data_IF_949699412750
#
_entry.id   IF_949699412750
#
_cell.length_a   1.000
_cell.length_b   1.000
_cell.length_c   1.000
_cell.angle_alpha   90.00
_cell.angle_beta   90.00
_cell.angle_gamma   90.00
#
_symmetry.space_group_name_H-M   'P 1'
#
loop_
_entity.id
_entity.type
_entity.pdbx_description
1 polymer ?
#
# COMPACT_ATOMS: atom_id res chain seq x y z
N UNK A 1 16.10 2.14 -0.77
CA UNK A 1 16.18 1.43 -2.61
C UNK A 1 14.78 1.33 -2.83
N UNK A 2 14.05 1.78 -3.74
CA UNK A 2 12.47 1.60 -4.00
C UNK A 2 12.24 0.69 -5.14
N UNK A 3 11.37 -0.18 -5.04
CA UNK A 3 11.30 -1.01 -5.79
C UNK A 3 10.02 -0.62 -6.37
N UNK A 4 9.89 -0.52 -7.65
CA UNK A 4 8.43 -0.25 -8.52
C UNK A 4 7.94 -1.82 -9.48
N UNK A 5 6.58 -1.56 -9.64
CA UNK A 5 6.06 -2.41 -10.63
C UNK A 5 5.59 -1.50 -11.59
N UNK A 6 6.26 -1.92 -12.96
CA UNK A 6 5.61 -0.51 -13.79
C UNK A 6 5.61 -0.86 -15.76
N UNK A 7 4.64 -0.64 -16.65
CA UNK A 7 4.90 -0.67 -17.65
C UNK A 7 5.16 0.02 -18.72
N UNK A 8 6.54 -0.41 -19.54
CA UNK A 8 7.04 0.05 -21.23
C UNK A 8 6.12 0.52 -22.35
N UNK A 9 4.77 -0.24 -22.25
CA UNK A 9 3.95 -0.43 -22.93
C UNK A 9 3.68 -2.00 -23.35
N UNK A 10 4.20 -3.08 -22.80
CA UNK A 10 4.36 -4.85 -23.01
C UNK A 10 4.34 -5.57 -21.63
N UNK A 11 4.76 -6.41 -21.45
CA UNK A 11 4.33 -7.09 -20.37
C UNK A 11 4.86 -6.48 -18.62
N UNK A 12 4.59 -6.37 -17.92
CA UNK A 12 4.81 -5.86 -16.55
C UNK A 12 5.77 -6.06 -15.96
N UNK A 13 6.76 -5.16 -15.87
CA UNK A 13 8.12 -5.41 -15.31
C UNK A 13 8.46 -5.05 -13.92
N UNK A 14 9.58 -5.40 -13.03
CA UNK A 14 9.86 -4.96 -11.88
C UNK A 14 11.09 -4.37 -12.01
N UNK A 15 11.42 -3.20 -11.01
CA UNK A 15 12.89 -2.56 -11.21
C UNK A 15 12.86 -1.87 -10.11
N UNK A 16 14.04 -1.93 -9.50
CA UNK A 16 14.54 -1.12 -8.54
C UNK A 16 15.50 0.03 -8.83
N UNK A 17 14.89 1.45 -7.94
CA UNK A 17 15.52 2.62 -8.26
C UNK A 17 15.95 3.38 -6.48
N UNK A 18 17.35 4.26 -6.85
CA UNK A 18 17.68 4.51 -5.84
C UNK A 18 16.47 5.76 -5.18
N UNK A 19 16.77 6.25 -4.10
CA UNK A 19 16.08 7.78 -3.55
C UNK A 19 16.64 8.69 -4.65
N UNK A 20 16.02 9.25 -5.26
CA UNK A 20 16.25 10.83 -5.95
C UNK A 20 17.00 10.64 -7.56
N UNK A 21 16.59 9.28 -7.81
CA UNK A 21 16.91 8.55 -8.97
C UNK A 21 15.41 8.70 -9.84
N UNK A 22 15.39 8.80 -11.21
CA UNK A 22 14.47 8.98 -12.29
C UNK A 22 14.94 7.44 -12.97
N UNK A 23 16.04 7.04 -12.68
CA UNK A 23 16.49 5.96 -13.20
C UNK A 23 16.30 4.47 -12.59
N UNK A 24 15.12 3.71 -13.45
CA UNK A 24 14.65 2.37 -12.71
C UNK A 24 15.52 1.37 -13.43
N UNK A 25 16.49 0.51 -12.64
CA UNK A 25 16.60 -0.75 -12.94
C UNK A 25 16.21 -1.93 -12.56
N UNK A 26 15.84 -2.49 -14.40
CA UNK A 26 14.93 -3.63 -14.26
C UNK A 26 15.38 -4.32 -13.50
N UNK A 27 14.43 -5.79 -13.04
CA UNK A 27 14.56 -7.11 -11.98
C UNK A 27 14.23 -7.90 -13.20
N UNK A 28 14.93 -9.04 -13.09
CA UNK A 28 14.63 -10.65 -13.51
C UNK A 28 12.84 -10.99 -12.87
N UNK A 29 12.56 -10.77 -11.91
CA UNK A 29 11.51 -10.96 -11.59
C UNK A 29 10.86 -10.51 -10.20
N UNK A 30 9.87 -10.99 -10.03
CA UNK A 30 8.95 -10.54 -9.14
C UNK A 30 9.99 -10.53 -7.27
N UNK A 31 9.97 -9.59 -7.19
CA UNK A 31 11.19 -9.54 -5.47
C UNK A 31 10.23 -10.18 -4.24
N UNK A 32 9.04 -9.99 -4.42
CA UNK A 32 8.34 -11.41 -3.19
C UNK A 32 8.83 -12.29 -3.40
N UNK A 33 9.02 -13.58 -4.44
CA UNK A 33 9.55 -14.75 -5.02
C UNK A 33 10.60 -15.32 -5.97
N UNK A 34 11.39 -14.18 -5.99
CA UNK A 34 12.42 -14.31 -6.35
C UNK A 34 13.74 -13.50 -5.78
N UNK A 35 15.53 -13.70 -6.08
CA UNK A 35 16.17 -12.61 -5.66
C UNK A 35 16.05 -11.26 -6.80
N UNK A 36 16.59 -10.59 -5.69
CA UNK A 36 16.51 -8.82 -6.45
C UNK A 36 17.62 -8.94 -7.30
N UNK A 37 17.81 -9.56 -8.75
CA UNK A 37 18.66 -9.61 -9.37
C UNK A 37 18.52 -8.69 -10.67
N UNK A 38 19.28 -7.59 -11.14
CA UNK A 38 19.54 -6.55 -12.47
C UNK A 38 19.11 -7.88 -13.22
N UNK A 39 18.24 -6.94 -14.15
CA UNK A 39 17.77 -7.75 -15.74
C UNK A 39 19.31 -7.41 -16.71
N UNK A 40 19.84 -6.33 -16.84
CA UNK A 40 20.27 -5.57 -17.38
C UNK A 40 19.72 -4.45 -18.24
N UNK A 41 18.55 -4.15 -18.18
CA UNK A 41 17.67 -3.14 -18.93
C UNK A 41 17.75 -2.13 -17.72
N UNK A 42 17.69 -0.78 -18.16
CA UNK A 42 17.73 0.59 -17.34
C UNK A 42 16.33 1.16 -18.03
N UNK A 43 15.57 1.79 -17.38
CA UNK A 43 14.29 2.64 -17.80
C UNK A 43 14.10 3.65 -17.34
N UNK A 44 13.88 4.96 -17.80
CA UNK A 44 13.04 6.68 -17.14
C UNK A 44 11.95 6.46 -16.92
N UNK A 45 11.84 6.74 -15.29
CA UNK A 45 10.29 6.81 -14.97
C UNK A 45 9.59 7.71 -15.67
N UNK A 46 9.74 8.83 -16.01
CA UNK A 46 8.64 9.39 -16.95
C UNK A 46 8.31 8.54 -18.54
N UNK A 47 8.80 7.54 -18.76
CA UNK A 47 8.48 7.20 -19.90
C UNK A 47 8.14 5.82 -19.79
N UNK A 48 7.73 5.19 -18.44
CA UNK A 48 6.91 4.03 -18.05
C UNK A 48 5.95 4.57 -17.30
N UNK A 49 4.80 3.63 -17.33
CA UNK A 49 3.47 3.89 -16.56
C UNK A 49 3.57 2.77 -15.19
N UNK A 50 3.52 3.37 -13.83
CA UNK A 50 3.83 3.00 -13.00
C UNK A 50 1.83 1.99 -12.72
N UNK A 51 2.44 0.52 -11.69
CA UNK A 51 1.45 -0.46 -11.73
C UNK A 51 1.72 -0.10 -10.07
N UNK A 52 0.12 -1.21 -9.86
CA UNK A 52 0.27 -1.75 -7.97
C UNK A 52 1.82 -2.54 -7.71
N UNK A 53 2.63 -1.49 -6.83
CA UNK A 53 4.28 -2.52 -6.46
C UNK A 53 3.84 -3.97 -6.16
N UNK A 54 2.60 -4.50 -5.90
CA UNK A 54 1.94 -5.37 -5.14
C UNK A 54 0.65 -6.15 -5.53
N UNK A 55 1.11 -7.61 -5.85
CA UNK A 55 -0.18 -8.13 -6.90
C UNK A 55 -0.05 -9.19 -5.19
N UNK A 56 -1.52 -8.69 -4.42
CA UNK A 56 -1.57 -9.05 -3.31
C UNK A 56 -2.50 -11.37 -3.72
N UNK A 57 -1.04 -11.74 -3.49
CA UNK A 57 -2.03 -13.39 -4.02
C UNK A 57 -2.60 -14.03 -2.67
N UNK A 58 -2.72 -13.22 -1.54
CA UNK A 58 -3.57 -13.43 -0.40
C UNK A 58 -4.51 -12.53 -0.03
N UNK A 59 -4.20 -12.28 1.14
CA UNK A 59 -4.65 -10.79 1.81
C UNK A 59 -4.27 -10.00 1.55
N UNK A 60 -5.08 -8.52 1.82
CA UNK A 60 -5.06 -7.28 2.04
C UNK A 60 -5.71 -7.47 3.75
N UNK A 61 -5.12 -6.74 4.66
CA UNK A 61 -5.25 -6.48 5.57
C UNK A 61 -5.33 -5.13 6.38
N UNK A 62 -6.34 -4.82 6.26
CA UNK A 62 -6.57 -3.36 7.06
C UNK A 62 -6.55 -3.40 8.68
N UNK A 63 -5.81 -2.74 9.23
CA UNK A 63 -6.38 -1.92 10.94
C UNK A 63 -7.26 -0.46 10.92
N UNK A 64 -8.50 -1.05 11.48
CA UNK A 64 -9.47 0.00 11.86
C UNK A 64 -8.41 1.02 13.07
N UNK A 65 -8.53 2.35 12.62
CA UNK A 65 -8.77 3.51 14.52
C UNK A 65 -7.14 3.05 14.16
N UNK A 66 -6.24 3.02 13.88
CA UNK A 66 -5.04 2.77 13.73
C UNK A 66 -3.99 4.57 14.16
N UNK A 67 -4.88 5.43 13.71
CA UNK A 67 -4.24 7.12 13.70
C UNK A 67 -4.79 7.56 14.47
N UNK A 68 -4.67 8.68 15.39
CA UNK A 68 -5.26 8.89 16.22
C UNK A 68 -4.52 10.28 16.32
N UNK A 69 -5.39 11.45 16.50
CA UNK A 69 -4.57 13.44 16.72
C UNK A 69 -4.14 13.10 18.22
N UNK A 70 -4.36 12.36 18.92
CA UNK A 70 -3.94 12.80 20.68
C UNK A 70 -2.87 11.38 20.63
N UNK A 71 -1.36 11.28 21.22
CA UNK A 71 -1.03 10.22 21.40
C UNK A 71 -1.66 9.39 23.00
N UNK A 72 -1.82 7.97 22.27
CA UNK A 72 -2.41 7.09 23.53
C UNK A 72 -1.41 6.00 23.86
N UNK A 73 -0.88 6.12 24.72
CA UNK A 73 0.24 4.48 25.37
C UNK A 73 -0.82 3.49 24.78
N UNK A 74 0.55 2.34 24.58
CA UNK A 74 0.65 1.26 23.94
C UNK A 74 -0.49 0.33 24.83
N UNK A 75 -0.39 0.42 25.88
CA UNK A 75 -1.04 -0.59 27.20
C UNK A 75 -2.62 0.17 27.17
N UNK A 76 -3.14 1.26 26.95
CA UNK A 76 -4.25 1.72 26.92
C UNK A 76 -4.72 2.18 26.01
N UNK A 77 -4.07 1.67 24.69
CA UNK A 77 -4.74 1.51 23.40
C UNK A 77 -6.05 -0.21 23.06
N UNK A 78 -7.37 0.58 22.83
CA UNK A 78 -8.17 -0.18 22.29
C UNK A 78 -7.49 -1.87 21.45
N UNK A 79 -8.00 -2.67 21.32
CA UNK A 79 -7.76 -3.69 20.27
C UNK A 79 -8.57 -3.17 19.00
N UNK A 80 -7.56 -3.12 18.03
CA UNK A 80 -8.38 -2.35 16.97
C UNK A 80 -8.70 -2.89 15.83
N UNK A 81 -10.04 -3.03 15.38
CA UNK A 81 -10.64 -4.05 14.61
C UNK A 81 -9.89 -4.27 13.12
N UNK A 82 -9.98 -5.43 12.72
CA UNK A 82 -9.46 -5.51 11.94
C UNK A 82 -10.44 -6.28 10.88
N UNK A 83 -10.27 -6.03 9.81
CA UNK A 83 -11.19 -5.96 8.25
C UNK A 83 -9.99 -6.81 7.14
N UNK A 84 -10.31 -6.82 6.12
CA UNK A 84 -9.97 -7.73 4.99
C UNK A 84 -11.14 -7.05 3.51
N UNK A 85 -9.87 -6.19 2.79
CA UNK A 85 -10.06 -6.02 1.74
C UNK A 85 -9.69 -6.72 0.31
N UNK A 86 -11.00 -7.41 -0.54
CA UNK A 86 -10.30 -8.11 -1.74
C UNK A 86 -9.11 -7.49 -2.44
N UNK A 87 -8.37 -8.34 -2.77
CA UNK A 87 -7.08 -8.86 -3.72
C UNK A 87 -7.31 -8.10 -4.77
N UNK A 88 -8.61 -8.70 -5.64
CA UNK A 88 -9.13 -7.49 -6.35
C UNK A 88 -9.36 -6.33 -6.88
N UNK A 89 -9.42 -5.55 -5.42
CA UNK A 89 -9.77 -4.04 -5.38
C UNK A 89 -8.37 -3.20 -5.29
N UNK A 90 -7.31 -4.16 -5.22
CA UNK A 90 -6.05 -3.34 -5.65
C UNK A 90 -5.69 -2.70 -7.18
N UNK A 91 -5.14 -1.50 -6.97
CA UNK A 91 -4.90 -0.95 -8.50
C UNK A 91 -3.79 0.17 -7.88
N UNK A 92 -2.85 0.65 -9.38
CA UNK A 92 -1.94 1.53 -9.05
C UNK A 92 -2.19 2.72 -8.91
N UNK A 93 -0.68 3.08 -9.04
CA UNK A 93 -1.03 4.92 -8.51
C UNK A 93 -1.36 5.13 -10.20
N UNK A 94 -1.94 6.30 -10.22
CA UNK A 94 -3.00 7.09 -10.72
C UNK A 94 -4.19 6.38 -11.48
N UNK A 95 -4.16 4.97 -11.12
CA UNK A 95 -5.25 4.56 -11.77
C UNK A 95 -7.19 4.65 -11.12
N UNK A 96 -8.20 5.17 -12.43
CA UNK A 96 -9.31 5.35 -12.20
C UNK A 96 -9.59 5.01 -10.21
N UNK A 97 -10.22 5.50 -9.74
CA UNK A 97 -11.31 4.81 -8.77
C UNK A 97 -12.31 5.09 -9.28
N UNK A 98 -13.24 3.79 -9.23
CA UNK A 98 -14.33 3.77 -9.92
C UNK A 98 -15.07 3.64 -8.37
N UNK A 99 -16.11 4.91 -8.33
CA UNK A 99 -17.29 5.01 -7.21
C UNK A 99 -18.41 4.20 -8.18
N UNK A 100 -18.84 3.42 -6.96
CA UNK A 100 -19.80 2.24 -6.41
C UNK A 100 -21.75 2.98 -6.75
N UNK A 101 -22.03 3.22 -8.02
CA UNK A 101 -23.60 3.13 -8.07
C UNK A 101 -24.50 3.42 -6.73
N UNK A 102 -24.23 1.98 -5.84
CA UNK A 102 -24.98 2.03 -4.70
C UNK A 102 -24.36 2.84 -3.74
N UNK A 103 -23.52 3.70 -3.87
CA UNK A 103 -23.04 4.12 -2.37
C UNK A 103 -22.97 6.12 -3.23
N UNK A 104 -23.39 6.84 -1.79
CA UNK A 104 -23.00 8.01 -1.88
C UNK A 104 -22.62 8.61 -1.11
N UNK A 105 -21.77 8.05 -0.41
CA UNK A 105 -20.54 8.51 0.52
C UNK A 105 -19.46 7.89 0.58
N UNK A 106 -18.87 7.86 -0.43
CA UNK A 106 -17.60 7.28 -0.49
C UNK A 106 -16.04 8.42 0.09
N UNK A 107 -15.01 8.08 0.20
CA UNK A 107 -13.91 8.49 1.16
C UNK A 107 -12.43 7.97 0.65
N UNK A 108 -11.81 8.56 0.80
CA UNK A 108 -10.30 8.39 0.58
C UNK A 108 -9.48 8.38 2.23
N UNK A 109 -9.07 7.07 2.61
CA UNK A 109 -8.30 6.81 3.70
C UNK A 109 -6.58 6.79 3.43
N UNK A 110 -5.83 7.76 3.60
CA UNK A 110 -4.34 7.75 3.47
C UNK A 110 -3.74 6.94 4.68
N UNK A 111 -2.71 5.55 4.18
CA UNK A 111 -2.21 4.91 5.09
C UNK A 111 -1.23 4.54 4.93
N UNK A 112 -0.32 3.76 5.93
CA UNK A 112 1.12 3.18 5.83
C UNK A 112 0.65 1.70 5.32
N UNK A 113 1.21 0.97 4.24
CA UNK A 113 0.97 -0.27 3.51
C UNK A 113 2.31 -0.67 4.29
N UNK A 114 2.36 -2.17 5.13
CA UNK A 114 3.31 -2.85 5.22
C UNK A 114 3.35 -4.66 4.25
N UNK A 115 4.31 -4.86 3.17
CA UNK A 115 4.81 -5.54 2.56
C UNK A 115 5.10 -6.65 3.03
N UNK A 116 4.39 -7.61 3.26
CA UNK A 116 4.88 -9.07 3.64
C UNK A 116 5.66 -10.06 2.92
N UNK A 117 6.70 -10.65 3.01
CA UNK A 117 7.52 -11.09 1.71
C UNK A 117 7.87 -12.57 1.77
N UNK A 118 7.18 -13.04 3.35
CA UNK A 118 7.36 -14.87 3.45
C UNK A 118 5.97 -15.33 4.17
N UNK A 119 5.82 -16.46 4.23
CA UNK A 119 4.96 -16.94 4.92
C UNK A 119 4.94 -16.40 6.25
N UNK A 120 3.83 -16.10 7.11
CA UNK A 120 4.03 -15.60 8.50
C UNK A 120 2.93 -16.05 9.15
N UNK A 121 2.95 -17.11 10.17
CA UNK A 121 1.84 -17.28 10.86
C UNK A 121 2.52 -17.27 12.51
N UNK A 122 1.65 -16.79 13.41
CA UNK A 122 2.54 -16.79 14.84
C UNK A 122 3.68 -16.31 15.23
N UNK A 123 3.92 -15.14 14.44
CA UNK A 123 5.02 -14.50 14.65
C UNK A 123 5.30 -13.26 15.57
N UNK A 124 5.56 -13.43 16.37
CA UNK A 124 6.02 -12.51 17.39
C UNK A 124 6.50 -11.32 17.24
N UNK A 125 6.30 -10.19 18.13
CA UNK A 125 6.48 -8.65 17.39
C UNK A 125 7.85 -8.73 17.16
N UNK A 126 9.09 -9.23 18.07
CA UNK A 126 10.40 -8.62 18.20
C UNK A 126 10.75 -9.73 16.59
N UNK A 127 9.83 -10.32 15.95
CA UNK A 127 10.32 -11.37 14.82
C UNK A 127 9.39 -11.14 13.62
N UNK A 128 8.55 -9.79 13.29
CA UNK A 128 7.79 -9.31 12.82
C UNK A 128 8.44 -8.53 11.58
N UNK A 129 9.75 -8.12 11.79
CA UNK A 129 10.93 -7.37 11.04
C UNK A 129 11.30 -8.33 9.99
N UNK A 130 11.33 -9.62 10.53
CA UNK A 130 12.00 -10.44 9.61
C UNK A 130 11.32 -10.84 8.46
N UNK A 131 9.64 -10.84 8.43
CA UNK A 131 9.18 -11.41 7.27
C UNK A 131 8.64 -9.79 6.44
N UNK A 132 8.80 -8.53 7.43
CA UNK A 132 8.57 -7.43 5.71
C UNK A 132 9.62 -7.42 4.91
N UNK A 133 8.72 -7.06 3.72
CA UNK A 133 9.91 -6.56 2.37
C UNK A 133 10.20 -4.91 2.67
N UNK A 134 9.19 -4.31 3.00
CA UNK A 134 9.20 -2.55 2.76
C UNK A 134 7.28 -2.58 3.09
N UNK A 135 7.79 -0.83 2.92
CA UNK A 135 6.39 -0.56 3.29
C UNK A 135 6.11 0.43 1.65
N UNK A 136 4.93 0.85 1.70
CA UNK A 136 4.47 1.41 0.83
C UNK A 136 3.12 2.16 0.88
N UNK A 137 2.59 3.43 0.59
CA UNK A 137 1.49 4.07 0.60
C UNK A 137 0.02 3.07 -0.03
N UNK A 138 -0.87 3.42 0.90
CA UNK A 138 -2.02 2.72 0.22
C UNK A 138 -3.19 3.90 0.24
N UNK A 139 -4.43 3.93 -0.09
CA UNK A 139 -5.50 4.63 -0.55
C UNK A 139 -6.69 3.48 0.25
N UNK A 140 -7.14 3.21 1.73
CA UNK A 140 -8.41 2.63 1.89
C UNK A 140 -9.35 2.88 1.37
N UNK A 141 -10.04 3.21 0.16
CA UNK A 141 -11.20 3.76 -0.44
C UNK A 141 -12.38 3.06 0.35
N UNK A 142 -13.33 3.72 0.94
CA UNK A 142 -14.31 3.14 1.87
C UNK A 142 -15.91 4.18 1.44
N UNK A 143 -16.50 2.83 0.93
CA UNK A 143 -18.10 3.03 1.53
C UNK A 143 -18.84 3.30 2.57
N UNK A 144 -18.54 4.78 2.87
CA UNK A 144 -19.02 4.38 4.55
C UNK A 144 -20.41 3.78 4.60
N UNK A 145 -21.43 4.66 3.86
CA UNK A 145 -22.77 3.93 3.77
C UNK A 145 -22.95 2.81 3.62
N UNK A 146 -22.09 1.89 3.25
CA UNK A 146 -22.02 0.12 3.54
C UNK A 146 -21.66 -0.30 4.28
N UNK A 147 -21.26 0.38 5.31
CA UNK A 147 -20.33 0.10 6.74
C UNK A 147 -21.90 -0.18 7.77
N UNK A 148 -22.50 0.29 7.85
CA UNK A 148 -23.65 0.69 9.06
C UNK A 148 -24.21 -0.84 9.48
N UNK A 149 -23.62 -1.12 10.50
CA UNK A 149 -24.56 -2.51 11.45
C UNK A 149 -23.93 -3.56 10.53
N UNK A 150 -23.38 -3.75 9.40
CA UNK A 150 -22.47 -5.38 9.01
C UNK A 150 -21.04 -5.25 8.79
N UNK A 151 -20.80 -6.28 8.13
CA UNK A 151 -19.31 -6.42 8.11
C UNK A 151 -18.56 -5.40 6.98
N UNK A 152 -17.77 -4.96 7.51
CA UNK A 152 -16.88 -3.99 6.65
C UNK A 152 -16.44 -3.99 5.18
N UNK A 153 -16.36 -5.26 4.61
CA UNK A 153 -15.74 -5.72 3.52
C UNK A 153 -16.92 -5.37 1.99
N UNK A 154 -18.09 -5.06 2.45
CA UNK A 154 -18.32 -4.33 1.38
C UNK A 154 -18.67 -3.20 1.27
N UNK A 155 -18.02 -2.21 2.23
CA UNK A 155 -17.90 -0.50 1.96
C UNK A 155 -16.01 -0.60 1.85
N UNK A 156 -15.27 -1.58 2.19
CA UNK A 156 -13.43 -1.80 2.05
C UNK A 156 -13.33 -2.49 0.68
N UNK A 157 -14.33 -3.49 -0.16
CA UNK A 157 -13.84 -4.42 -0.80
C UNK A 157 -14.34 -4.26 -2.37
N UNK A 158 -15.11 -2.90 -2.45
CA UNK A 158 -15.35 -2.97 -4.05
C UNK A 158 -14.14 -2.70 -4.83
N UNK A 159 -14.09 -3.14 -6.22
CA UNK A 159 -13.26 -2.61 -7.08
C UNK A 159 -12.74 -1.48 -7.24
N UNK A 160 -11.78 -1.57 -7.19
CA UNK A 160 -10.55 -0.21 -7.17
C UNK A 160 -10.54 0.26 -5.80
N UNK A 161 -10.91 -0.22 -4.83
CA UNK A 161 -11.13 0.27 -3.64
C UNK A 161 -9.73 0.09 -2.49
N UNK A 162 -8.65 -0.05 -3.86
CA UNK A 162 -7.19 0.15 -2.73
C UNK A 162 -5.86 0.17 -3.63
N UNK A 163 -6.18 1.59 -3.75
CA UNK A 163 -4.74 2.11 -4.59
C UNK A 163 -3.71 2.07 -3.59
N UNK A 164 -2.15 1.01 -4.70
CA UNK A 164 -1.27 1.15 -3.73
C UNK A 164 -0.05 1.53 -4.87
N UNK A 165 1.04 2.27 -4.06
CA UNK A 165 1.85 2.95 -4.69
C UNK A 165 2.61 4.35 -3.68
N UNK A 166 3.67 4.46 -4.40
CA UNK A 166 4.29 3.95 -6.20
C UNK A 166 4.98 3.45 -6.07
N UNK A 167 5.50 3.03 -4.94
CA UNK A 167 6.80 2.08 -4.97
C UNK A 167 6.75 1.36 -3.69
N UNK A 168 7.44 0.26 -3.05
CA UNK A 168 7.92 -0.13 -2.41
C UNK A 168 9.00 0.26 -1.63
N UNK A 169 9.07 1.03 -0.45
CA UNK A 169 10.44 1.44 0.19
C UNK A 169 11.04 0.44 1.06
N UNK A 170 11.82 0.20 0.43
CA UNK A 170 13.12 -1.17 1.42
C UNK A 170 13.93 -0.18 1.75
N UNK A 171 14.33 0.08 3.12
CA UNK A 171 14.99 0.55 4.31
C UNK A 171 14.85 0.38 5.18
N UNK A 172 16.18 -0.36 5.88
CA UNK A 172 16.08 -1.25 7.51
C UNK A 172 16.07 -0.10 8.23
N UNK A 173 16.46 1.26 7.86
CA UNK A 173 16.56 2.22 8.92
C UNK A 173 15.45 3.01 9.34
N UNK A 174 14.62 3.09 8.17
CA UNK A 174 13.14 3.61 8.22
C UNK A 174 12.72 3.59 9.86
N UNK A 175 12.58 4.77 10.15
CA UNK A 175 11.57 4.83 11.62
C UNK A 175 9.74 4.79 10.86
N UNK A 176 9.43 3.57 11.17
CA UNK A 176 7.84 3.63 10.62
C UNK A 176 6.92 4.10 12.35
N UNK A 177 7.76 4.52 13.53
CA UNK A 177 7.18 5.13 14.40
C UNK A 177 6.69 6.34 14.65
N UNK A 178 7.45 6.98 13.59
CA UNK A 178 7.57 8.31 13.66
C UNK A 178 7.50 8.90 11.85
N UNK A 179 6.12 8.54 10.94
CA UNK A 179 5.88 8.88 9.78
C UNK A 179 4.95 9.59 9.95
N UNK A 180 5.02 10.84 8.96
CA UNK A 180 3.79 11.44 8.74
C UNK A 180 2.70 11.26 7.88
N UNK A 181 1.68 11.33 7.86
CA UNK A 181 0.82 10.62 6.88
C UNK A 181 0.30 12.25 6.63
N UNK A 182 -0.13 12.47 4.84
CA UNK A 182 -1.03 13.44 4.75
C UNK A 182 -1.68 13.04 3.59
N UNK A 183 -2.89 13.69 3.62
CA UNK A 183 -3.33 13.56 2.15
C UNK A 183 -4.28 14.65 1.76
N UNK A 184 -4.18 15.04 0.42
CA UNK A 184 -4.91 16.20 -0.46
C UNK A 184 -5.59 15.86 -1.02
N UNK A 185 -6.51 16.77 -1.31
CA UNK A 185 -7.53 16.43 -2.24
C UNK A 185 -8.25 18.07 -3.44
N UNK A 186 -7.94 17.80 -4.91
CA UNK A 186 -7.77 18.91 -5.32
C UNK A 186 -6.84 20.27 -4.43
N UNK A 187 -5.66 19.71 -4.34
CA UNK A 187 -4.59 20.40 -3.58
C UNK A 187 -4.88 20.86 -2.01
N UNK A 188 -6.00 21.16 -1.30
CA UNK A 188 -6.23 21.07 -0.10
C UNK A 188 -6.51 19.72 0.52
N UNK A 189 -5.91 20.13 1.53
CA UNK A 189 -5.09 18.97 2.52
C UNK A 189 -6.25 18.62 3.51
N UNK A 190 -6.45 17.23 3.24
CA UNK A 190 -7.98 16.72 3.88
C UNK A 190 -7.68 15.65 5.25
N UNK A 191 -5.60 15.16 4.91
CA UNK A 191 -5.28 14.63 5.94
C UNK A 191 -4.30 14.82 6.60
N UNK A 192 -4.27 14.82 7.57
CA UNK A 192 -2.45 15.29 8.41
C UNK A 192 -2.53 14.58 9.60
N UNK A 193 -1.73 13.78 10.23
CA UNK A 193 -1.61 12.31 11.06
C UNK A 193 -0.37 11.97 10.81
N UNK A 194 0.36 11.40 12.16
CA UNK A 194 1.00 10.27 12.26
C UNK A 194 0.81 8.55 12.93
#
# INVERSE_FOLDING_TARGET
MRIARFSDGTNPVYGALEEGSTRIVGLKGDPLFSPVEPSGQIYELDEVRLLSPVIPRSKVVGIGNNYSDTPIPVDERPEPPIFLKANTSVIGPDDPIAIPAWSNDVVFEGELAIVIKSLAKNVSASDAPQVILGYTVANDVTARDAMTGGPWSRGKSFDTACPLGPWITVDPQLDVTNLAIRSYLNGEKAQDSS
#
